data_IF_001456041562
#
_entry.id   IF_001456041562
#
_cell.length_a   1.000
_cell.length_b   1.000
_cell.length_c   1.000
_cell.angle_alpha   90.00
_cell.angle_beta   90.00
_cell.angle_gamma   90.00
#
_symmetry.space_group_name_H-M   'P 1'
#
loop_
_entity.id
_entity.type
_entity.pdbx_description
1 polymer ?
#
# COMPACT_ATOMS: atom_id res chain seq x y z
N UNK A 1 2.90 -14.41 -14.28
CA UNK A 1 3.62 -13.31 -13.49
C UNK A 1 3.27 -11.69 -14.19
N UNK A 2 2.35 -10.98 -12.87
CA UNK A 2 2.08 -9.90 -13.80
C UNK A 2 3.11 -8.73 -13.44
N UNK A 3 4.25 -8.75 -12.06
CA UNK A 3 4.31 -7.74 -11.76
C UNK A 3 5.68 -8.51 -10.25
N UNK A 4 6.83 -7.98 -10.60
CA UNK A 4 7.47 -8.56 -9.47
C UNK A 4 8.64 -6.85 -8.59
N UNK A 5 7.86 -7.21 -7.39
CA UNK A 5 8.20 -6.54 -6.28
C UNK A 5 9.84 -5.88 -6.19
N UNK A 6 10.04 -4.97 -5.67
CA UNK A 6 11.65 -4.95 -5.62
C UNK A 6 12.56 -4.40 -6.50
N UNK A 7 12.21 -4.72 -7.83
CA UNK A 7 13.19 -4.26 -8.90
C UNK A 7 13.41 -3.17 -9.58
N UNK A 8 12.21 -1.98 -8.58
CA UNK A 8 12.83 -0.84 -9.16
C UNK A 8 13.13 -0.27 -7.28
N UNK A 9 14.16 -1.13 -6.82
CA UNK A 9 14.55 -0.43 -5.05
C UNK A 9 13.01 -0.21 -4.18
N UNK A 10 13.33 0.13 -3.28
CA UNK A 10 12.80 0.92 -2.16
C UNK A 10 11.40 1.26 -2.38
N UNK A 11 11.05 2.24 -3.52
CA UNK A 11 10.38 3.02 -4.02
C UNK A 11 8.77 2.37 -4.39
N UNK A 12 9.02 1.57 -4.80
CA UNK A 12 8.00 0.97 -5.88
C UNK A 12 7.32 -0.17 -4.71
N UNK A 13 8.09 -0.15 -3.48
CA UNK A 13 7.70 -1.22 -2.41
C UNK A 13 8.11 -2.53 -2.49
N UNK A 14 7.67 -3.27 -1.63
CA UNK A 14 8.10 -4.60 -1.61
C UNK A 14 7.44 -5.49 -0.11
N UNK A 15 7.33 -6.39 -0.36
CA UNK A 15 6.51 -7.51 0.58
C UNK A 15 5.32 -7.09 0.14
N UNK A 16 4.60 -7.70 -0.71
CA UNK A 16 3.25 -7.55 -0.77
C UNK A 16 2.36 -8.55 -0.04
N UNK A 17 1.44 -8.16 1.05
CA UNK A 17 1.42 -8.85 2.35
C UNK A 17 -0.15 -9.50 1.67
N UNK A 18 -1.01 -8.94 1.97
CA UNK A 18 -2.55 -9.24 1.58
C UNK A 18 -2.53 -9.48 0.61
N UNK A 19 -4.43 -9.59 -0.15
CA UNK A 19 -4.37 -10.00 -1.10
C UNK A 19 -4.62 -8.43 -2.45
N UNK A 20 -5.29 -8.83 -3.20
CA UNK A 20 -5.46 -7.83 -4.33
C UNK A 20 -6.93 -7.89 -4.10
N UNK A 21 -7.30 -6.19 -4.65
CA UNK A 21 -8.61 -6.15 -5.09
C UNK A 21 -8.77 -5.58 -6.47
N UNK A 22 -9.89 -6.47 -6.99
CA UNK A 22 -10.14 -5.82 -8.79
C UNK A 22 -10.84 -4.88 -9.27
N UNK A 23 -10.78 -3.91 -9.73
CA UNK A 23 -12.05 -3.26 -10.15
C UNK A 23 -12.53 -3.83 -11.52
N UNK A 24 -13.59 -3.05 -11.98
CA UNK A 24 -14.57 -2.67 -13.07
C UNK A 24 -13.48 -2.93 -14.30
N UNK A 25 -12.60 -2.19 -14.13
CA UNK A 25 -11.52 -2.13 -15.46
C UNK A 25 -10.76 -3.23 -15.43
N UNK A 26 -10.53 -4.11 -14.66
CA UNK A 26 -9.29 -4.90 -14.59
C UNK A 26 -8.03 -4.67 -13.70
N UNK A 27 -7.88 -3.43 -12.99
CA UNK A 27 -6.79 -2.82 -12.22
C UNK A 27 -7.08 -3.58 -11.11
N UNK A 28 -5.29 -4.08 -10.54
CA UNK A 28 -5.48 -4.35 -8.96
C UNK A 28 -5.11 -3.36 -8.44
N UNK A 29 -5.71 -3.42 -6.82
CA UNK A 29 -5.25 -2.77 -5.58
C UNK A 29 -4.66 -3.80 -4.42
N UNK A 30 -3.31 -3.06 -3.97
CA UNK A 30 -3.23 -3.61 -2.88
C UNK A 30 -2.03 -2.65 -1.86
N UNK A 31 -1.35 -3.43 -0.65
CA UNK A 31 -0.60 -2.47 -0.80
C UNK A 31 0.48 -3.57 -0.67
N UNK A 32 1.29 -2.95 0.26
CA UNK A 32 3.36 -3.90 0.43
C UNK A 32 3.57 -3.23 1.87
N UNK A 33 3.81 -4.29 2.37
CA UNK A 33 4.65 -3.90 3.96
C UNK A 33 5.41 -2.86 4.06
N UNK A 34 6.63 -3.18 3.32
CA UNK A 34 7.90 -2.05 3.39
C UNK A 34 8.12 -1.47 2.02
N UNK A 35 9.13 -0.21 1.80
CA UNK A 35 9.46 0.21 0.76
C UNK A 35 8.30 1.88 1.01
N UNK A 36 8.66 2.51 -0.24
CA UNK A 36 8.02 4.28 0.37
C UNK A 36 9.44 4.46 0.78
N UNK A 37 9.12 5.91 0.89
CA UNK A 37 10.17 7.07 1.42
C UNK A 37 10.26 6.88 3.50
N UNK A 38 9.78 6.34 4.00
CA UNK A 38 9.69 6.48 5.24
C UNK A 38 11.27 6.14 5.90
N UNK A 39 11.66 7.11 6.42
CA UNK A 39 13.07 6.78 7.62
C UNK A 39 12.45 6.31 9.12
N UNK A 40 11.27 6.25 9.22
CA UNK A 40 11.17 5.51 10.61
C UNK A 40 11.08 4.34 11.05
N UNK A 41 10.49 3.42 9.67
CA UNK A 41 11.25 2.05 9.56
C UNK A 41 12.36 1.48 8.69
N UNK A 42 13.57 0.90 8.85
CA UNK A 42 14.34 0.79 8.19
C UNK A 42 13.81 0.00 6.99
N UNK A 43 13.58 -0.14 5.94
CA UNK A 43 12.97 -0.60 4.57
C UNK A 43 11.92 0.00 4.14
N UNK A 44 11.44 0.68 4.71
CA UNK A 44 10.33 1.88 4.38
C UNK A 44 9.16 1.67 5.50
N UNK A 45 8.09 2.44 5.00
CA UNK A 45 6.99 2.18 5.59
C UNK A 45 5.61 1.21 5.05
N UNK A 46 6.24 1.25 3.87
CA UNK A 46 4.78 0.29 3.12
C UNK A 46 4.00 1.51 2.26
N UNK A 47 3.32 1.10 1.31
CA UNK A 47 2.65 1.55 0.04
C UNK A 47 1.13 1.03 -0.09
N UNK A 48 1.01 2.02 -0.84
CA UNK A 48 -0.63 1.28 -1.84
C UNK A 48 0.00 1.35 -2.74
N UNK A 49 -0.36 0.17 -3.90
CA UNK A 49 -0.30 0.37 -4.97
C UNK A 49 -1.61 -0.04 -6.11
N UNK A 50 -1.53 0.33 -7.15
CA UNK A 50 -2.32 0.14 -8.46
C UNK A 50 -1.70 -1.08 -9.62
N UNK A 51 -1.88 -1.78 -9.51
CA UNK A 51 -1.59 -2.32 -10.82
C UNK A 51 -2.33 -2.21 -12.22
N UNK A 52 -1.86 -1.57 -13.57
CA UNK A 52 -2.79 -1.63 -14.25
C UNK A 52 -3.09 -2.81 -15.25
N UNK A 53 -3.51 -2.84 -16.46
CA UNK A 53 -4.04 -4.00 -16.74
C UNK A 53 -2.63 -3.99 -17.89
N UNK A 54 -1.88 -3.21 -18.57
CA UNK A 54 -0.42 -3.13 -19.33
C UNK A 54 0.41 -3.66 -17.95
N UNK A 55 0.58 -3.67 -17.10
CA UNK A 55 1.94 -4.19 -15.89
C UNK A 55 1.98 -2.78 -15.31
N UNK A 56 1.54 -1.69 -16.00
CA UNK A 56 2.93 -0.68 -15.07
C UNK A 56 1.90 -0.42 -13.82
N UNK A 57 3.07 -0.22 -12.75
CA UNK A 57 2.63 -0.21 -11.26
C UNK A 57 2.60 1.70 -11.21
N UNK A 58 1.70 1.25 -10.09
CA UNK A 58 1.49 3.09 -9.69
C UNK A 58 1.60 3.03 -8.23
N UNK A 59 2.07 3.44 -7.55
CA UNK A 59 1.75 4.03 -5.96
C UNK A 59 1.30 5.23 -5.95
N UNK A 60 0.25 4.56 -5.04
CA UNK A 60 -1.36 5.97 -5.21
C UNK A 60 -0.65 6.43 -3.46
N UNK A 61 0.04 5.49 -2.71
CA UNK A 61 0.20 6.48 -1.39
C UNK A 61 1.57 5.72 -0.76
N UNK A 62 2.68 6.45 -0.37
CA UNK A 62 3.59 5.77 0.71
C UNK A 62 4.05 6.00 1.83
N UNK A 63 3.00 5.44 2.56
CA UNK A 63 2.99 5.76 4.34
C UNK A 63 4.28 6.67 4.93
N UNK A 64 4.33 7.79 5.41
CA UNK A 64 5.09 8.12 6.06
C UNK A 64 5.51 7.67 7.73
N UNK A 65 4.81 7.46 8.25
CA UNK A 65 4.77 6.61 9.12
C UNK A 65 5.07 7.45 10.76
N UNK A 66 4.60 8.99 10.20
CA UNK A 66 4.79 10.05 11.68
C UNK A 66 3.21 10.01 11.67
N UNK A 67 2.52 10.53 10.57
CA UNK A 67 1.25 10.60 10.46
C UNK A 67 -0.05 9.79 10.30
N UNK A 68 0.37 9.31 9.35
CA UNK A 68 -0.59 7.93 8.90
C UNK A 68 -0.35 6.41 8.84
N UNK A 69 0.72 6.12 10.22
CA UNK A 69 1.03 5.14 10.39
C UNK A 69 1.66 4.36 9.34
N UNK A 70 2.37 3.14 9.34
CA UNK A 70 3.47 2.08 8.54
C UNK A 70 2.78 0.81 8.83
N UNK A 71 3.48 0.17 8.15
CA UNK A 71 3.17 -1.42 7.90
C UNK A 71 0.99 -1.89 7.29
N UNK A 72 1.21 -1.37 6.18
CA UNK A 72 -0.21 -1.73 5.77
C UNK A 72 -0.31 -3.46 5.78
N UNK A 73 -1.41 -3.87 6.33
CA UNK A 73 -1.74 -5.47 6.51
C UNK A 73 -3.17 -5.74 6.38
N UNK A 74 -3.32 -6.96 5.54
CA UNK A 74 -4.57 -6.85 4.97
C UNK A 74 -4.87 -6.59 3.61
N UNK A 75 -6.02 -6.94 3.52
CA UNK A 75 -6.85 -6.66 1.88
C UNK A 75 -7.11 -5.36 2.23
N UNK A 76 -6.96 -4.82 1.05
CA UNK A 76 -8.00 -3.63 0.58
C UNK A 76 -8.94 -3.61 -0.34
N UNK A 77 -9.95 -2.85 0.63
CA UNK A 77 -11.60 -2.59 -0.13
C UNK A 77 -11.91 -1.39 -0.83
N UNK A 78 -12.50 -1.66 -2.10
CA UNK A 78 -12.98 -0.62 -2.68
C UNK A 78 -14.72 -0.61 -2.79
N UNK A 79 -14.97 1.16 -2.82
CA UNK A 79 -16.36 1.10 -2.76
C UNK A 79 -16.92 1.14 -4.03
N UNK A 80 -18.10 1.87 -4.20
CA UNK A 80 -18.59 1.64 -5.71
C UNK A 80 -18.02 2.88 -6.16
N UNK A 81 -17.35 4.17 -5.14
CA UNK A 81 -17.10 5.58 -5.95
C UNK A 81 -16.00 5.47 -6.79
N UNK A 82 -14.93 3.94 -5.59
CA UNK A 82 -13.34 4.22 -6.34
C UNK A 82 -12.61 4.66 -5.11
N UNK A 83 -13.01 4.25 -4.05
CA UNK A 83 -12.41 5.29 -2.54
C UNK A 83 -11.30 3.62 -2.02
N UNK A 84 -10.36 3.91 -1.82
CA UNK A 84 -10.08 2.31 -1.16
C UNK A 84 -9.68 2.64 0.38
N UNK A 85 -10.06 1.32 0.75
CA UNK A 85 -10.28 1.53 2.43
C UNK A 85 -9.01 0.29 3.17
N UNK A 86 -8.51 0.25 3.99
CA UNK A 86 -7.54 -0.53 4.51
C UNK A 86 -7.08 0.05 5.84
N UNK A 87 -6.16 -0.84 6.02
CA UNK A 87 -5.46 -0.47 7.94
C UNK A 87 -3.89 -0.85 7.81
N UNK A 88 -3.55 0.03 8.87
CA UNK A 88 -1.85 -0.20 8.93
C UNK A 88 -1.82 -0.82 10.25
N UNK A 89 -0.87 -1.58 10.49
CA UNK A 89 -0.45 -2.28 11.80
C UNK A 89 -0.12 -1.32 13.00
N UNK A 90 0.82 -0.26 12.39
CA UNK A 90 1.63 0.66 13.28
C UNK A 90 0.71 1.77 13.36
N UNK A 91 0.40 2.37 13.87
CA UNK A 91 0.05 3.99 14.15
C UNK A 91 0.79 4.95 14.18
N UNK A 92 0.44 6.11 14.01
CA UNK A 92 1.47 7.27 14.25
C UNK A 92 2.85 7.38 15.04
N UNK A 93 3.96 7.82 14.15
CA UNK A 93 4.79 7.79 15.22
C UNK A 93 5.89 6.16 15.51
N UNK A 94 5.00 5.12 15.10
CA UNK A 94 5.17 3.88 14.98
C UNK A 94 4.70 3.23 16.58
N UNK A 95 4.00 4.11 16.70
CA UNK A 95 3.11 3.13 18.12
C UNK A 95 2.08 1.81 17.55
N UNK A 96 1.88 0.58 18.33
CA UNK A 96 1.60 -0.25 17.92
C UNK A 96 0.18 -0.30 17.68
N UNK A 97 -0.72 0.85 17.43
CA UNK A 97 -2.10 0.91 17.94
C UNK A 97 -2.67 0.58 16.69
N UNK A 98 -2.35 0.71 15.37
CA UNK A 98 -2.36 0.65 13.79
C UNK A 98 -3.53 2.08 13.18
N UNK A 99 -4.34 1.64 12.22
CA UNK A 99 -5.00 3.08 11.65
C UNK A 99 -5.75 2.04 10.58
N UNK A 100 -6.98 3.06 10.67
CA UNK A 100 -8.01 2.80 9.64
C UNK A 100 -7.95 4.01 8.63
N UNK A 101 -7.25 3.43 7.67
CA UNK A 101 -6.99 4.64 6.24
C UNK A 101 -8.23 4.52 5.15
N UNK A 102 -8.20 5.77 4.22
CA UNK A 102 -9.22 5.67 3.33
C UNK A 102 -8.43 6.52 2.12
N UNK A 103 -8.32 6.02 1.07
CA UNK A 103 -7.76 6.86 -0.36
C UNK A 103 -8.40 7.04 -1.28
N UNK A 104 -9.14 8.71 -1.23
CA UNK A 104 -9.73 8.86 -2.35
C UNK A 104 -9.48 8.34 -3.83
N UNK A 105 -10.13 8.09 -5.37
CA UNK A 105 -9.86 8.33 -6.12
C UNK A 105 -8.56 9.12 -7.18
#
# INVERSE_FOLDING_TARGET
MLYTFGVDGAAGGNSPFGGVTRDSSGNLYGTTLFGGNCSLVEGGCGTVFKLGQDGTITILHAFDGYTDGSAPWGNVIQDVAGNLYGTTSSGPGGNGAGTVWKLAP
#
